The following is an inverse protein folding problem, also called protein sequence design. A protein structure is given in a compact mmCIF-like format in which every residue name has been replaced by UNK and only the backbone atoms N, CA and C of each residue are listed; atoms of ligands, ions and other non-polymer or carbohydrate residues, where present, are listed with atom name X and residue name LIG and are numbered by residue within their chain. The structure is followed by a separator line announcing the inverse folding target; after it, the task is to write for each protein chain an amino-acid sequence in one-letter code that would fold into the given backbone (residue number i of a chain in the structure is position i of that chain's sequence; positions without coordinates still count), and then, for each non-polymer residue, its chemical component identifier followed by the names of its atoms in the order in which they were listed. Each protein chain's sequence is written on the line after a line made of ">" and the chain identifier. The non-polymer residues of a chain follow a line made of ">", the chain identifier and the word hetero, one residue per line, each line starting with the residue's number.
data_IF_465057264443
#
_entry.id   IF_465057264443
#
_cell.length_a   1.000
_cell.length_b   1.000
_cell.length_c   1.000
_cell.angle_alpha   90.00
_cell.angle_beta   90.00
_cell.angle_gamma   90.00
#
_symmetry.space_group_name_H-M   'P 1'
#
loop_
_entity.id
_entity.type
_entity.pdbx_description
1 polymer ?
#
# COMPACT_ATOMS: atom_id res chain seq x y z
N UNK A 1 12.61 -53.91 8.14
CA UNK A 1 10.93 -54.57 8.77
C UNK A 1 9.70 -54.88 7.67
N UNK A 2 8.96 -55.89 7.64
CA UNK A 2 8.31 -56.36 7.19
C UNK A 2 7.14 -56.01 7.82
N UNK A 3 5.71 -55.03 8.33
CA UNK A 3 5.24 -54.60 8.72
C UNK A 3 3.95 -55.67 8.53
N UNK A 4 3.22 -56.28 9.93
CA UNK A 4 2.19 -57.55 9.71
C UNK A 4 0.60 -56.45 9.48
N UNK A 5 -0.37 -57.07 9.22
CA UNK A 5 -1.02 -56.44 8.83
C UNK A 5 -1.43 -54.65 9.25
N UNK A 6 -1.60 -54.91 7.71
CA UNK A 6 -2.16 -53.14 6.71
C UNK A 6 -3.37 -52.70 7.48
N UNK A 7 -3.38 -52.18 8.30
CA UNK A 7 -4.56 -50.87 8.88
C UNK A 7 -3.42 -49.74 8.23
N UNK A 8 -4.01 -49.34 6.81
CA UNK A 8 -3.35 -48.37 6.00
C UNK A 8 -3.96 -46.92 6.77
N UNK A 9 -3.21 -46.30 7.58
CA UNK A 9 -3.32 -44.72 7.67
C UNK A 9 -3.15 -43.86 6.22
N UNK A 10 -3.62 -43.26 5.78
CA UNK A 10 -3.90 -42.67 4.80
C UNK A 10 -2.45 -41.34 5.31
N UNK A 11 -1.60 -41.79 4.24
CA UNK A 11 -0.45 -40.45 4.08
C UNK A 11 -1.05 -39.63 3.86
N UNK A 12 -1.61 -38.45 4.48
CA UNK A 12 -1.92 -37.49 3.63
C UNK A 12 -0.33 -36.42 3.53
N UNK A 13 -0.28 -35.25 2.56
CA UNK A 13 0.56 -34.37 2.32
C UNK A 13 0.81 -33.86 3.35
N UNK A 14 2.08 -33.97 3.74
CA UNK A 14 1.68 -32.67 4.94
C UNK A 14 2.55 -31.77 3.45
N UNK A 15 1.80 -30.60 3.21
CA UNK A 15 2.22 -29.49 2.20
C UNK A 15 3.28 -28.38 3.43
N UNK A 16 4.38 -29.09 3.47
CA UNK A 16 5.72 -28.08 3.67
C UNK A 16 5.40 -26.99 3.70
N UNK A 17 5.26 -25.51 4.70
CA UNK A 17 4.14 -24.27 4.52
C UNK A 17 3.17 -24.41 4.39
N UNK A 18 2.27 -25.39 5.56
CA UNK A 18 1.22 -25.04 6.29
C UNK A 18 1.58 -23.74 6.67
N UNK A 19 0.71 -22.67 5.84
CA UNK A 19 1.06 -21.16 6.04
C UNK A 19 0.41 -21.13 7.34
N UNK A 20 0.67 -20.06 8.55
CA UNK A 20 -0.21 -19.93 9.26
C UNK A 20 -1.47 -18.81 8.64
N UNK A 21 -2.27 -19.52 7.54
CA UNK A 21 -2.90 -19.47 7.10
C UNK A 21 -4.55 -20.41 7.80
N UNK A 22 -4.03 -21.08 8.57
CA UNK A 22 -5.13 -21.84 9.49
C UNK A 22 -5.41 -21.26 10.82
N UNK A 23 -4.77 -19.49 11.24
CA UNK A 23 -5.44 -18.50 11.85
C UNK A 23 -6.05 -18.10 10.07
N UNK A 24 -7.29 -18.19 10.17
CA UNK A 24 -8.50 -17.75 9.48
C UNK A 24 -8.28 -16.15 9.59
N UNK A 25 -7.60 -15.61 9.48
CA UNK A 25 -7.30 -14.03 10.14
C UNK A 25 -8.29 -13.25 9.73
N UNK A 26 -9.59 -12.63 10.54
CA UNK A 26 -10.05 -11.74 9.65
C UNK A 26 -9.77 -10.77 8.88
N UNK A 27 -10.94 -10.74 7.49
CA UNK A 27 -10.37 -9.47 7.08
C UNK A 27 -10.45 -8.21 7.69
N UNK A 28 -9.16 -7.83 7.54
CA UNK A 28 -8.83 -6.78 8.31
C UNK A 28 -7.70 -6.10 7.77
N UNK A 29 -7.99 -4.31 7.93
CA UNK A 29 -7.28 -3.50 7.80
C UNK A 29 -6.72 -3.08 9.20
N UNK A 30 -5.44 -2.59 9.51
CA UNK A 30 -4.95 -2.17 10.52
C UNK A 30 -3.79 -1.23 10.32
N UNK A 31 -4.68 0.05 10.94
CA UNK A 31 -3.52 1.35 10.78
C UNK A 31 -2.80 1.20 12.39
N UNK A 32 -1.63 0.65 12.01
CA UNK A 32 -0.64 0.65 12.86
C UNK A 32 -0.60 1.95 13.54
N UNK A 33 0.28 1.27 15.29
CA UNK A 33 0.65 2.63 16.37
C UNK A 33 1.67 2.87 15.75
N UNK A 34 2.94 2.41 14.45
CA UNK A 34 3.46 2.83 13.96
C UNK A 34 3.36 4.13 12.97
N UNK A 35 3.74 5.57 12.72
CA UNK A 35 3.32 6.54 11.67
C UNK A 35 3.61 5.99 10.76
N UNK A 36 1.77 6.47 9.74
CA UNK A 36 1.82 5.77 8.65
C UNK A 36 1.60 4.16 8.00
N UNK A 37 1.86 3.10 8.86
CA UNK A 37 2.35 2.31 8.62
C UNK A 37 0.71 1.43 8.58
N UNK A 38 0.68 0.52 7.80
CA UNK A 38 -0.78 -0.50 7.29
C UNK A 38 -0.36 -1.48 7.33
N UNK A 39 -1.75 -2.61 7.59
CA UNK A 39 -1.37 -4.10 7.39
C UNK A 39 -2.91 -4.55 7.02
N UNK A 40 -2.47 -5.09 6.21
CA UNK A 40 -3.88 -5.63 5.53
C UNK A 40 -3.48 -7.25 5.65
N UNK A 41 -4.73 -8.22 6.07
CA UNK A 41 -4.50 -9.49 6.36
C UNK A 41 -4.76 -10.31 4.89
N UNK A 42 -4.12 -11.89 5.17
CA UNK A 42 -4.25 -12.59 4.09
C UNK A 42 -5.40 -12.57 3.39
N UNK A 43 -6.61 -12.91 3.45
CA UNK A 43 -7.95 -12.70 3.05
C UNK A 43 -7.96 -11.07 2.42
N UNK A 44 -8.08 -10.12 2.61
CA UNK A 44 -7.91 -8.95 2.28
C UNK A 44 -7.18 -9.26 1.01
N UNK A 45 -5.65 -9.36 0.74
CA UNK A 45 -4.89 -9.21 -0.14
C UNK A 45 -5.21 -10.42 -1.33
N UNK A 46 -5.96 -11.97 -1.02
CA UNK A 46 -6.49 -12.13 -1.69
C UNK A 46 -8.12 -11.98 -2.36
N UNK A 47 -8.56 -11.51 -1.82
CA UNK A 47 -9.77 -10.99 -2.41
C UNK A 47 -9.72 -9.52 -3.39
N UNK A 48 -8.60 -8.71 -3.11
CA UNK A 48 -7.97 -7.43 -4.17
C UNK A 48 -7.29 -8.19 -4.69
N UNK A 49 -6.71 -9.62 -4.95
CA UNK A 49 -5.73 -9.73 -6.32
C UNK A 49 -4.61 -9.26 -5.89
N UNK A 50 -3.92 -8.51 -5.06
CA UNK A 50 -2.88 -7.49 -4.76
C UNK A 50 -2.04 -8.83 -4.04
N UNK A 51 -0.39 -8.54 -4.52
CA UNK A 51 0.58 -9.14 -4.47
C UNK A 51 1.37 -8.46 -3.84
N UNK A 52 2.97 -8.46 -3.27
CA UNK A 52 3.91 -8.29 -2.94
C UNK A 52 4.61 -7.07 -4.33
N UNK A 53 4.59 -6.08 -3.94
CA UNK A 53 5.03 -4.76 -5.06
C UNK A 53 4.11 -4.23 -5.39
N UNK A 54 2.54 -4.69 -5.36
CA UNK A 54 1.25 -3.69 -6.10
C UNK A 54 1.53 -2.77 -5.38
N UNK A 55 0.49 -2.13 -5.31
CA UNK A 55 -0.01 -0.64 -4.75
C UNK A 55 -2.03 -1.28 -4.37
N UNK A 56 -1.41 -0.37 -3.16
CA UNK A 56 -3.37 -0.25 -2.43
C UNK A 56 -3.40 1.17 -2.46
N UNK A 57 -4.78 1.64 -2.67
CA UNK A 57 -5.32 2.96 -2.30
C UNK A 57 -6.69 2.61 -1.58
N UNK A 58 -6.54 4.15 -1.19
CA UNK A 58 -7.90 4.58 -0.51
C UNK A 58 -9.11 5.73 -1.00
N UNK A 59 -9.67 5.15 -1.09
CA UNK A 59 -10.73 5.91 -1.05
C UNK A 59 -12.33 6.07 0.01
N UNK A 60 -12.65 7.31 -0.40
CA UNK A 60 -14.06 8.19 0.44
C UNK A 60 -15.02 8.87 -0.45
N UNK A 61 -16.09 8.65 0.35
CA UNK A 61 -17.43 9.52 -0.39
C UNK A 61 -17.46 10.72 0.27
N UNK A 62 -16.20 11.36 0.76
CA UNK A 62 -16.36 12.39 1.64
C UNK A 62 -17.34 14.11 1.27
N UNK A 63 -16.19 13.92 0.15
CA UNK A 63 -16.77 14.94 -0.96
C UNK A 63 -18.88 14.81 -1.53
N UNK A 64 -18.70 14.00 -1.74
CA UNK A 64 -19.85 13.69 -2.08
C UNK A 64 -20.81 13.94 -0.83
N UNK A 65 -20.61 13.37 0.55
CA UNK A 65 -21.05 13.66 1.48
C UNK A 65 -21.39 14.73 1.88
N UNK A 66 -20.75 15.52 1.75
CA UNK A 66 -20.80 17.40 1.36
C UNK A 66 -20.96 17.79 0.82
N UNK A 67 -21.43 17.63 -0.21
CA UNK A 67 -21.87 18.01 -1.42
C UNK A 67 -23.55 17.60 -1.04
N UNK A 68 -23.96 16.27 -0.23
CA UNK A 68 -25.21 16.14 -0.14
C UNK A 68 -25.94 16.70 0.95
N UNK A 69 -25.45 16.95 2.00
CA UNK A 69 -25.56 17.82 3.28
C UNK A 69 -25.99 19.47 2.67
N UNK A 70 -24.69 19.73 1.51
CA UNK A 70 -25.06 21.32 1.28
C UNK A 70 -26.32 21.51 0.10
N UNK A 71 -26.38 20.28 -0.61
CA UNK A 71 -28.22 20.09 -1.06
C UNK A 71 -29.03 19.92 0.09
N UNK A 72 -29.05 19.64 0.53
CA UNK A 72 -30.08 18.91 1.78
C UNK A 72 -30.76 18.31 0.86
N UNK A 73 -29.75 17.31 0.57
CA UNK A 73 -31.07 15.45 0.09
C UNK A 73 -31.86 15.09 0.94
N UNK A 74 -32.38 14.44 1.04
CA UNK A 74 -33.97 13.98 1.33
C UNK A 74 -33.77 13.39 3.01
N UNK A 75 -32.89 12.22 2.46
CA UNK A 75 -32.15 11.17 3.17
C UNK A 75 -31.59 11.92 4.22
N UNK A 76 -30.53 12.54 4.41
CA UNK A 76 -29.64 13.53 5.08
C UNK A 76 -30.84 14.28 6.20
N UNK A 77 -31.56 15.06 5.50
CA UNK A 77 -33.01 15.82 6.18
C UNK A 77 -33.54 15.41 7.61
N UNK A 78 -33.64 13.90 6.39
CA UNK A 78 -34.60 13.29 7.51
C UNK A 78 -34.06 12.61 8.57
N UNK A 79 -32.40 11.44 8.43
CA UNK A 79 -31.50 11.50 9.27
C UNK A 79 -31.15 12.60 10.48
N UNK A 80 -31.41 14.00 10.20
CA UNK A 80 -30.80 14.54 10.68
C UNK A 80 -31.86 15.18 11.77
N UNK A 81 -33.41 14.98 10.83
CA UNK A 81 -34.57 15.77 11.87
C UNK A 81 -35.01 14.04 12.68
N UNK A 82 -34.75 12.92 12.77
CA UNK A 82 -35.00 11.98 13.14
C UNK A 82 -33.84 12.10 14.64
N UNK A 83 -32.61 12.42 14.00
CA UNK A 83 -31.60 12.16 15.37
C UNK A 83 -31.27 13.78 16.07
N UNK A 84 -31.85 14.86 15.76
CA UNK A 84 -31.97 15.90 16.62
C UNK A 84 -30.92 16.55 16.26
N UNK A 85 -30.31 16.59 14.67
CA UNK A 85 -29.29 16.84 14.30
C UNK A 85 -29.64 18.57 13.69
N UNK A 86 -29.15 19.72 14.27
CA UNK A 86 -28.82 21.03 13.41
C UNK A 86 -28.44 21.19 11.99
N UNK A 87 -28.45 20.50 10.61
CA UNK A 87 -27.71 21.09 9.92
C UNK A 87 -27.27 22.51 9.46
N UNK A 88 -27.97 22.95 9.89
CA UNK A 88 -27.23 24.70 10.25
C UNK A 88 -26.01 25.09 10.65
N UNK A 89 -25.84 23.99 11.95
CA UNK A 89 -24.43 24.17 12.61
C UNK A 89 -23.46 23.25 12.22
N UNK A 90 -22.31 23.93 12.78
CA UNK A 90 -21.06 23.13 11.86
C UNK A 90 -21.06 21.73 12.79
N UNK A 91 -21.58 21.66 14.23
CA UNK A 91 -21.54 20.71 14.75
C UNK A 91 -22.51 19.85 13.93
N UNK A 92 -23.50 19.82 13.56
CA UNK A 92 -24.84 18.92 12.97
C UNK A 92 -24.17 18.61 11.71
N UNK A 93 -23.10 19.63 11.10
CA UNK A 93 -22.79 18.58 9.55
C UNK A 93 -21.40 17.81 9.77
N UNK A 94 -20.99 18.29 10.56
CA UNK A 94 -19.43 17.58 11.01
C UNK A 94 -20.46 16.03 12.07
N UNK A 95 -21.70 15.63 12.26
CA UNK A 95 -22.36 14.66 12.56
C UNK A 95 -22.43 13.87 11.25
N UNK A 96 -23.12 14.31 10.30
CA UNK A 96 -24.25 14.19 9.40
C UNK A 96 -22.52 13.22 8.65
N UNK A 97 -21.61 14.32 8.36
CA UNK A 97 -20.03 13.77 7.95
C UNK A 97 -19.88 12.44 8.18
N UNK A 98 -20.00 12.92 9.52
CA UNK A 98 -18.84 11.29 10.53
C UNK A 98 -20.04 10.08 10.09
N UNK A 99 -21.26 10.27 10.33
CA UNK A 99 -22.40 9.10 9.89
C UNK A 99 -22.48 8.50 8.34
N UNK A 100 -22.07 9.64 7.25
CA UNK A 100 -22.35 8.66 6.30
C UNK A 100 -21.00 8.62 5.41
N UNK A 101 -19.86 8.65 6.14
CA UNK A 101 -18.75 8.53 5.48
C UNK A 101 -18.49 7.31 5.69
N UNK A 102 -18.43 6.78 4.69
CA UNK A 102 -17.59 5.39 4.30
C UNK A 102 -15.99 5.48 3.61
N UNK A 103 -15.21 4.71 4.19
CA UNK A 103 -14.03 4.58 3.51
C UNK A 103 -13.65 3.46 2.49
N UNK A 104 -13.17 3.53 1.53
CA UNK A 104 -12.38 2.02 0.90
C UNK A 104 -11.31 1.92 0.87
N UNK A 105 -10.89 0.38 0.50
CA UNK A 105 -9.68 0.50 -0.05
C UNK A 105 -9.66 -0.68 -1.83
N UNK A 106 -8.76 0.20 -2.29
CA UNK A 106 -9.20 -0.90 -3.77
C UNK A 106 -7.50 -0.92 -4.31
N UNK A 107 -7.35 -1.82 -5.40
CA UNK A 107 -6.10 -1.71 -6.19
C UNK A 107 -5.89 -0.73 -7.17
N UNK A 108 -4.47 -0.17 -6.69
CA UNK A 108 -3.87 0.95 -7.54
C UNK A 108 -4.11 0.66 -8.74
N UNK A 109 -3.83 1.79 -9.65
CA UNK A 109 -4.19 1.88 -11.00
C UNK A 109 -3.08 2.71 -11.41
N UNK A 110 -2.92 2.09 -12.76
CA UNK A 110 -1.58 2.78 -13.24
C UNK A 110 -1.69 3.89 -14.16
N UNK A 111 -0.42 5.00 -13.71
CA UNK A 111 -1.27 6.70 -14.04
C UNK A 111 -0.41 7.04 -15.56
N UNK A 112 -0.92 7.77 -16.09
CA UNK A 112 -0.80 7.85 -17.33
C UNK A 112 -0.64 9.78 -17.52
N UNK A 113 -0.17 10.46 -18.40
CA UNK A 113 0.23 11.84 -18.73
C UNK A 113 -1.00 12.32 -19.23
N UNK A 114 -1.50 13.69 -19.51
CA UNK A 114 -2.18 14.38 -20.38
C UNK A 114 -2.52 14.11 -21.65
N UNK A 115 -0.86 13.01 -22.31
CA UNK A 115 -0.78 12.88 -23.93
C UNK A 115 -1.15 10.86 -23.53
N UNK A 116 -1.46 10.63 -22.50
CA UNK A 116 -1.56 9.27 -22.64
C UNK A 116 -0.36 8.12 -22.80
N UNK A 117 1.08 8.57 -22.12
CA UNK A 117 1.64 8.02 -22.20
C UNK A 117 1.68 8.09 -20.69
N UNK A 118 2.42 6.03 -20.07
CA UNK A 118 2.87 5.89 -18.85
C UNK A 118 3.35 6.91 -17.96
N UNK A 119 3.09 7.52 -17.08
CA UNK A 119 3.88 8.12 -16.03
C UNK A 119 4.86 7.42 -14.99
N UNK A 120 6.32 8.02 -15.98
CA UNK A 120 7.03 7.28 -14.86
C UNK A 120 7.86 7.46 -13.60
N UNK A 121 8.12 6.91 -12.56
CA UNK A 121 8.51 7.30 -11.42
C UNK A 121 9.55 6.41 -11.07
N UNK A 122 10.78 7.22 -10.56
CA UNK A 122 11.99 6.43 -10.15
C UNK A 122 11.79 5.64 -8.68
N UNK A 123 12.16 4.34 -8.73
CA UNK A 123 12.42 3.18 -7.82
C UNK A 123 13.42 3.83 -7.05
N UNK A 124 13.38 3.57 -5.99
CA UNK A 124 14.60 4.27 -4.82
C UNK A 124 15.57 3.23 -4.59
N UNK A 125 16.59 3.18 -5.50
CA UNK A 125 17.46 2.52 -5.26
C UNK A 125 18.52 2.75 -4.09
N UNK A 126 18.88 2.09 -3.13
CA UNK A 126 19.88 2.29 -1.97
C UNK A 126 21.45 2.75 -2.41
N UNK A 127 22.16 3.15 -1.97
CA UNK A 127 23.66 3.86 -2.00
C UNK A 127 24.36 2.20 -2.20
N UNK A 128 24.13 1.24 -1.44
CA UNK A 128 24.27 -0.35 -1.76
C UNK A 128 23.82 -1.00 -2.89
N UNK A 129 23.00 -0.73 -3.25
CA UNK A 129 22.23 -1.10 -4.49
C UNK A 129 22.96 -0.56 -5.99
N UNK A 130 22.71 0.93 -5.51
CA UNK A 130 23.77 1.37 -7.14
C UNK A 130 25.18 0.87 -6.99
N UNK A 131 25.85 1.00 -5.84
CA UNK A 131 27.28 0.59 -5.71
C UNK A 131 27.40 -1.20 -6.00
N UNK A 132 26.15 -1.99 -6.11
CA UNK A 132 26.44 -3.32 -6.73
C UNK A 132 25.93 -3.61 -7.96
N UNK A 133 24.97 -2.50 -9.03
CA UNK A 133 25.04 -1.97 -9.96
C UNK A 133 26.31 -1.40 -10.78
N UNK A 134 26.76 -0.59 -10.04
CA UNK A 134 28.52 0.02 -10.47
C UNK A 134 29.39 -1.68 -10.69
N UNK A 135 29.33 -1.96 -9.86
CA UNK A 135 30.71 -3.03 -9.72
C UNK A 135 30.23 -4.30 -10.51
N UNK A 136 28.52 -4.63 -10.99
CA UNK A 136 28.02 -4.76 -12.20
C UNK A 136 27.97 -4.91 -13.88
N UNK A 137 28.02 -3.53 -13.88
CA UNK A 137 28.01 -3.25 -14.79
C UNK A 137 29.14 -2.37 -15.40
N UNK A 138 30.19 -1.90 -14.57
CA UNK A 138 30.82 -0.29 -14.31
C UNK A 138 31.79 -0.74 -15.97
N UNK A 139 32.19 -1.77 -16.84
CA UNK A 139 32.49 -1.56 -18.12
C UNK A 139 31.23 -0.84 -19.27
N UNK A 140 30.35 -1.04 -19.02
CA UNK A 140 29.20 -0.94 -19.98
C UNK A 140 28.93 0.61 -19.63
N UNK A 141 29.07 1.12 -18.09
CA UNK A 141 28.60 2.20 -17.57
C UNK A 141 29.56 3.54 -17.86
N UNK A 142 31.36 2.90 -18.12
CA UNK A 142 32.25 3.76 -18.41
C UNK A 142 31.98 3.67 -20.43
N UNK A 143 31.80 3.02 -20.75
CA UNK A 143 31.55 3.08 -22.61
C UNK A 143 30.22 3.69 -22.95
N UNK A 144 29.59 3.87 -22.20
CA UNK A 144 28.69 5.09 -22.48
C UNK A 144 28.61 6.27 -21.50
N UNK A 145 29.26 6.91 -20.95
CA UNK A 145 30.26 7.74 -19.97
C UNK A 145 31.07 8.32 -20.40
N UNK A 146 32.20 7.51 -21.17
CA UNK A 146 33.62 7.73 -21.29
C UNK A 146 34.04 9.04 -21.32
N UNK A 147 33.42 9.50 -21.66
CA UNK A 147 33.76 11.51 -22.35
C UNK A 147 33.59 12.34 -20.99
N UNK A 148 32.40 11.92 -20.67
CA UNK A 148 32.18 12.56 -19.12
C UNK A 148 32.85 12.24 -17.64
N UNK A 149 33.67 11.21 -17.64
CA UNK A 149 34.38 10.46 -17.09
C UNK A 149 36.01 11.00 -17.51
N UNK A 150 36.13 11.19 -18.24
CA UNK A 150 38.09 12.09 -18.98
C UNK A 150 37.38 13.06 -18.66
N UNK A 151 36.43 13.85 -18.92
CA UNK A 151 36.40 15.25 -18.28
C UNK A 151 36.40 15.98 -16.68
N UNK A 152 35.87 14.27 -16.01
CA UNK A 152 36.14 14.36 -14.87
C UNK A 152 37.79 13.53 -13.88
N UNK A 153 38.44 13.79 -15.02
CA UNK A 153 39.89 13.38 -14.87
C UNK A 153 40.42 14.39 -15.28
N UNK A 154 39.88 15.54 -15.72
CA UNK A 154 40.48 16.89 -15.88
C UNK A 154 41.08 16.78 -17.30
N UNK A 155 40.49 16.29 -18.28
CA UNK A 155 40.74 16.21 -19.77
C UNK A 155 42.53 14.86 -20.09
N UNK A 156 42.52 14.53 -18.91
CA UNK A 156 43.59 13.75 -19.48
C UNK A 156 42.89 12.01 -19.85
N UNK A 157 43.79 11.43 -20.75
CA UNK A 157 42.96 10.39 -21.31
C UNK A 157 44.08 9.23 -20.02
N UNK A 158 43.35 8.57 -19.82
CA UNK A 158 43.34 7.50 -18.50
C UNK A 158 43.04 6.17 -18.82
N UNK A 159 43.21 5.04 -18.16
CA UNK A 159 42.78 4.07 -18.65
C UNK A 159 41.73 3.70 -17.95
N UNK A 160 40.96 2.39 -18.03
CA UNK A 160 39.71 2.13 -18.28
C UNK A 160 39.43 1.79 -16.96
N UNK A 161 40.68 1.46 -15.78
CA UNK A 161 40.41 1.12 -14.38
C UNK A 161 40.46 2.86 -13.47
N UNK A 162 41.03 3.11 -14.36
CA UNK A 162 41.33 5.12 -13.21
C UNK A 162 39.91 5.18 -13.67
N UNK A 163 39.81 5.70 -14.83
CA UNK A 163 37.95 6.00 -15.36
C UNK A 163 36.61 5.37 -14.61
N UNK A 164 37.28 3.73 -13.91
CA UNK A 164 35.68 3.23 -13.59
C UNK A 164 36.08 3.63 -11.78
N UNK A 165 37.10 3.88 -11.45
CA UNK A 165 37.32 4.67 -10.25
C UNK A 165 36.59 5.62 -9.98
N UNK A 166 36.59 6.49 -10.90
CA UNK A 166 35.93 8.15 -11.16
C UNK A 166 34.13 7.69 -10.79
N UNK A 167 33.55 6.39 -11.15
CA UNK A 167 31.83 6.23 -11.46
C UNK A 167 31.48 6.33 -10.12
N UNK A 168 30.45 7.30 -9.89
CA UNK A 168 29.81 7.80 -8.53
C UNK A 168 28.37 6.81 -8.74
N UNK A 169 28.06 6.76 -7.59
CA UNK A 169 26.76 6.58 -7.26
C UNK A 169 25.96 7.75 -7.36
N UNK A 170 26.09 8.72 -8.11
CA UNK A 170 25.06 9.97 -8.08
C UNK A 170 24.95 9.65 -9.87
N UNK A 171 26.12 9.26 -10.63
CA UNK A 171 26.04 9.06 -11.77
C UNK A 171 25.00 7.91 -12.45
N UNK A 172 24.42 7.05 -11.50
CA UNK A 172 23.62 6.14 -11.64
C UNK A 172 22.23 6.40 -11.80
N UNK A 173 21.83 6.49 -12.49
CA UNK A 173 19.53 6.76 -12.57
C UNK A 173 18.99 5.86 -11.93
N UNK A 174 18.36 6.12 -11.25
CA UNK A 174 17.72 4.64 -10.68
C UNK A 174 16.80 4.67 -11.50
N UNK A 175 16.73 3.36 -11.60
CA UNK A 175 15.82 2.63 -12.65
C UNK A 175 14.19 3.64 -12.56
N UNK A 176 12.93 3.62 -13.44
CA UNK A 176 12.17 4.59 -13.72
C UNK A 176 10.71 3.21 -13.88
N UNK A 177 9.89 3.25 -12.89
CA UNK A 177 9.00 2.02 -13.26
C UNK A 177 7.72 3.35 -13.55
N UNK A 178 6.72 2.43 -14.10
CA UNK A 178 5.31 2.86 -14.32
C UNK A 178 4.81 3.43 -13.32
N UNK A 179 4.43 4.34 -12.79
CA UNK A 179 3.32 5.26 -11.59
C UNK A 179 2.14 4.32 -11.68
N UNK A 180 2.01 3.57 -10.30
CA UNK A 180 0.73 2.94 -9.87
C UNK A 180 0.49 4.02 -8.93
N UNK A 181 -0.89 4.32 -8.84
CA UNK A 181 -1.92 5.13 -7.76
C UNK A 181 -1.53 4.45 -6.26
N UNK A 182 -1.57 5.06 -4.92
CA UNK A 182 -1.44 4.31 -4.04
C UNK A 182 -0.32 4.19 -3.60
N UNK A 183 -0.32 2.99 -2.11
CA UNK A 183 0.96 3.50 -1.66
C UNK A 183 1.21 1.68 -1.87
N UNK A 184 2.75 1.29 -2.05
CA UNK A 184 3.47 -0.29 -2.70
C UNK A 184 3.42 -1.07 -1.07
N UNK A 185 3.11 -2.18 -1.70
CA UNK A 185 3.02 -3.33 -0.80
C UNK A 185 4.30 -3.87 0.00
N UNK A 186 4.11 -4.59 0.84
CA UNK A 186 5.50 -5.27 1.22
C UNK A 186 5.08 -6.46 1.80
N UNK A 187 5.77 -7.77 2.05
CA UNK A 187 5.79 -8.30 3.00
C UNK A 187 6.95 -8.60 4.26
N UNK A 188 6.75 -8.93 5.58
CA UNK A 188 7.43 -8.76 6.15
C UNK A 188 8.44 -10.62 6.19
N UNK A 189 7.49 -11.38 5.26
CA UNK A 189 8.16 -12.98 4.81
C UNK A 189 8.63 -12.96 3.49
N UNK A 190 9.30 -14.19 3.56
CA UNK A 190 10.59 -14.21 2.27
C UNK A 190 9.31 -14.88 0.99
N UNK A 191 7.87 -14.62 1.61
CA UNK A 191 6.71 -15.58 0.70
C UNK A 191 6.69 -14.38 -0.30
N UNK A 192 6.64 -14.61 -1.74
CA UNK A 192 5.89 -13.63 -2.62
C UNK A 192 4.79 -14.32 -3.13
N UNK A 193 3.63 -13.32 -4.01
CA UNK A 193 2.24 -13.53 -4.34
C UNK A 193 1.26 -12.93 -3.70
N UNK A 194 -0.12 -13.16 -3.91
CA UNK A 194 -1.56 -12.83 -3.38
C UNK A 194 -1.58 -13.79 -2.16
N UNK A 195 -2.34 -13.45 -1.33
CA UNK A 195 -2.80 -13.82 -0.27
C UNK A 195 -1.71 -13.84 0.93
N UNK A 196 -0.78 -13.17 0.84
CA UNK A 196 -0.44 -12.75 1.52
C UNK A 196 -0.57 -11.32 2.70
N UNK A 197 0.20 -11.75 4.20
CA UNK A 197 -0.06 -10.63 4.85
C UNK A 197 0.43 -9.23 4.29
N UNK A 198 -0.08 -8.02 3.91
CA UNK A 198 0.95 -7.06 3.17
C UNK A 198 1.07 -6.03 4.13
N UNK A 199 1.95 -5.20 3.88
CA UNK A 199 2.08 -3.58 4.72
C UNK A 199 2.45 -3.32 3.70
N UNK A 200 2.13 -1.49 4.25
CA UNK A 200 2.65 -0.39 3.19
C UNK A 200 2.29 0.73 3.88
N UNK A 201 2.23 1.85 3.38
CA UNK A 201 2.97 3.47 4.03
C UNK A 201 2.05 4.24 3.35
N UNK A 202 1.30 4.88 4.08
CA UNK A 202 0.43 6.36 3.59
C UNK A 202 0.75 7.22 4.86
N UNK A 203 0.93 8.01 5.53
CA UNK A 203 1.30 8.91 6.52
C UNK A 203 -0.35 10.11 6.16
N UNK A 204 -0.70 10.19 5.27
CA UNK A 204 -1.74 11.02 5.20
C UNK A 204 -3.12 10.39 5.42
N UNK A 205 -3.44 9.33 5.10
CA UNK A 205 -4.55 8.75 5.20
C UNK A 205 -4.53 8.13 6.77
N UNK A 206 -3.09 7.63 7.14
CA UNK A 206 -2.67 7.32 8.69
C UNK A 206 -3.36 8.78 9.58
N UNK A 207 -3.11 9.58 9.31
CA UNK A 207 -3.30 10.83 10.13
C UNK A 207 -4.92 10.81 10.43
N UNK A 208 -5.38 10.76 9.21
CA UNK A 208 -6.95 11.57 9.33
C UNK A 208 -7.83 10.07 9.76
N UNK A 209 -7.90 8.69 9.47
CA UNK A 209 -8.17 7.60 10.16
C UNK A 209 -8.07 7.42 11.72
N UNK A 210 -7.23 8.08 12.21
CA UNK A 210 -6.84 8.32 13.16
C UNK A 210 -6.99 9.49 14.20
N UNK A 211 -7.58 10.31 13.18
CA UNK A 211 -7.67 11.86 14.06
C UNK A 211 -8.12 12.23 14.68
N UNK A 212 -9.67 11.19 15.72
CA UNK A 212 -9.76 11.41 16.94
C UNK A 212 -9.14 10.74 18.14
N UNK A 213 -7.48 10.29 17.34
CA UNK A 213 -7.07 9.47 18.86
C UNK A 213 -5.92 10.49 19.16
N UNK A 214 -5.88 11.84 18.42
CA UNK A 214 -5.03 13.07 18.85
C UNK A 214 -3.49 12.56 19.13
N UNK A 215 -3.27 12.63 20.60
CA UNK A 215 -1.66 12.25 21.15
C UNK A 215 -1.37 10.83 21.30
N UNK A 216 -2.39 10.29 20.87
CA UNK A 216 -2.70 8.12 21.28
C UNK A 216 -2.28 7.91 20.09
N UNK A 217 -2.66 8.44 18.85
CA UNK A 217 -2.11 7.64 17.55
C UNK A 217 -0.90 6.89 17.50
N UNK A 218 -0.39 7.42 17.87
CA UNK A 218 1.26 6.52 18.03
C UNK A 218 1.19 5.40 18.87
N UNK A 219 0.28 5.44 19.57
CA UNK A 219 0.26 4.16 20.79
C UNK A 219 -0.58 2.91 20.82
N UNK A 220 -1.61 3.07 19.48
CA UNK A 220 -2.68 2.30 19.38
C UNK A 220 -2.38 1.75 18.16
N UNK A 221 -2.74 0.58 17.70
CA UNK A 221 -3.08 0.07 16.24
C UNK A 221 -5.01 0.01 16.07
N UNK A 222 -5.13 0.78 15.30
CA UNK A 222 -6.89 1.03 15.33
C UNK A 222 -7.17 -0.52 13.98
N UNK A 223 -8.16 -1.01 14.40
CA UNK A 223 -8.51 -2.10 13.37
C UNK A 223 -9.83 -1.65 13.04
N UNK A 224 -9.80 -1.69 11.36
CA UNK A 224 -10.97 -1.81 10.00
C UNK A 224 -10.93 -3.44 9.91
N UNK A 225 -12.33 -3.59 10.19
CA UNK A 225 -12.98 -5.03 9.28
C UNK A 225 -12.98 -4.61 7.88
N UNK A 226 -12.70 -5.58 6.89
CA UNK A 226 -12.77 -4.87 5.65
C UNK A 226 -14.18 -5.96 5.22
N UNK A 227 -15.26 -5.27 4.51
CA UNK A 227 -16.10 -5.92 3.94
C UNK A 227 -15.81 -6.86 2.81
N UNK A 228 -15.58 -7.59 2.77
CA UNK A 228 -14.93 -8.39 1.29
C UNK A 228 -16.51 -8.95 0.69
N UNK A 229 -17.76 -8.82 1.22
CA UNK A 229 -19.13 -9.25 0.38
C UNK A 229 -19.36 -7.85 -0.16
N UNK A 230 -19.52 -6.38 0.33
CA UNK A 230 -19.59 -5.56 0.03
C UNK A 230 -19.71 -4.90 -0.91
N UNK A 231 -18.98 -5.45 -2.16
CA UNK A 231 -17.74 -4.94 -3.23
C UNK A 231 -18.82 -3.74 -3.81
N UNK A 232 -18.03 -2.59 -4.12
CA UNK A 232 -18.32 -1.33 -4.77
C UNK A 232 -17.89 -1.18 -6.14
N UNK A 233 -17.81 -1.36 -7.05
CA UNK A 233 -17.16 -0.57 -8.38
C UNK A 233 -17.52 1.20 -8.40
N UNK A 234 -15.82 1.58 -8.18
CA UNK A 234 -15.72 2.70 -8.64
C UNK A 234 -14.90 3.52 -9.86
N UNK A 235 -15.39 4.39 -10.01
CA UNK A 235 -14.71 5.16 -11.12
C UNK A 235 -13.00 6.14 -10.72
N UNK A 236 -12.33 5.80 -10.71
CA UNK A 236 -10.89 6.03 -10.38
C UNK A 236 -10.04 6.41 -12.03
N UNK A 237 -9.84 7.88 -11.38
CA UNK A 237 -9.11 9.11 -12.99
C UNK A 237 -8.01 8.40 -13.15
N UNK A 238 -7.38 8.15 -14.24
CA UNK A 238 -5.96 7.10 -14.15
C UNK A 238 -5.33 8.63 -14.73
N UNK A 239 -5.41 9.46 -15.36
CA UNK A 239 -5.19 10.83 -15.99
C UNK A 239 -5.07 11.04 -17.47
N UNK A 240 -6.12 9.83 -17.79
CA UNK A 240 -6.62 10.01 -19.30
C UNK A 240 -7.89 9.55 -19.27
N UNK A 241 -8.22 8.26 -18.75
CA UNK A 241 -9.63 7.97 -18.40
C UNK A 241 -10.13 7.64 -17.26
N UNK A 242 -11.46 7.33 -16.92
CA UNK A 242 -12.00 6.55 -15.74
C UNK A 242 -11.88 4.75 -15.86
N UNK A 243 -10.72 4.29 -14.92
CA UNK A 243 -10.74 2.58 -15.12
C UNK A 243 -11.77 2.67 -13.28
N UNK A 244 -12.67 1.53 -14.24
CA UNK A 244 -13.78 1.26 -13.00
C UNK A 244 -12.96 0.09 -12.15
N UNK A 245 -12.97 0.05 -10.61
CA UNK A 245 -11.90 -0.71 -9.92
C UNK A 245 -13.34 -1.55 -9.15
N UNK A 246 -12.98 -2.83 -8.61
CA UNK A 246 -13.79 -3.26 -7.42
C UNK A 246 -13.14 -2.70 -5.76
N UNK A 247 -13.83 -1.65 -5.22
CA UNK A 247 -13.56 -1.47 -4.07
C UNK A 247 -14.10 -1.84 -2.79
N UNK A 248 -13.23 -1.99 -1.55
CA UNK A 248 -14.03 -2.80 -0.79
C UNK A 248 -14.00 -1.98 0.64
N UNK A 249 -15.23 -1.84 1.48
CA UNK A 249 -15.65 -0.99 2.30
C UNK A 249 -14.64 -1.01 3.22
N UNK A 250 -14.51 -0.32 4.41
CA UNK A 250 -13.64 -0.88 5.53
C UNK A 250 -14.87 -0.20 6.97
N UNK A 251 -15.23 -0.57 7.80
CA UNK A 251 -15.96 -0.31 8.95
C UNK A 251 -14.91 -0.47 10.44
N UNK A 252 -14.86 0.62 11.12
CA UNK A 252 -14.46 0.84 12.63
C UNK A 252 -14.48 -0.83 13.34
N UNK A 253 -13.71 -0.75 13.61
CA UNK A 253 -13.90 -2.25 14.60
C UNK A 253 -13.62 -2.41 16.04
N UNK A 254 -12.18 -1.96 16.30
CA UNK A 254 -11.30 -1.72 17.87
C UNK A 254 -9.88 -0.54 17.65
N UNK A 255 -9.62 -0.36 18.81
CA UNK A 255 -8.59 0.15 19.14
C UNK A 255 -7.77 -0.51 20.00
N UNK A 256 -6.58 -1.27 19.72
CA UNK A 256 -5.82 -2.35 20.38
C UNK A 256 -4.23 -1.26 20.79
N UNK A 257 -3.98 -2.27 22.11
CA UNK A 257 -2.40 -2.18 22.08
C UNK A 257 -1.55 -2.73 20.98
N UNK A 258 -0.36 -2.28 20.75
CA UNK A 258 0.45 -2.38 19.88
C UNK A 258 1.18 -3.60 20.89
N UNK A 259 1.31 -4.87 20.20
CA UNK A 259 2.08 -6.11 20.77
C UNK A 259 3.38 -5.66 20.49
N UNK A 260 3.57 -5.56 21.95
CA UNK A 260 5.18 -5.50 22.39
C UNK A 260 5.85 -6.35 22.89
N UNK A 261 6.66 -6.98 21.81
CA UNK A 261 7.56 -8.31 22.33
C UNK A 261 8.57 -7.44 23.15
N UNK A 262 8.64 -8.20 24.25
CA UNK A 262 9.46 -8.29 25.47
C UNK A 262 10.62 -9.25 24.96
N UNK A 263 11.45 -8.39 24.81
CA UNK A 263 13.02 -9.13 24.19
C UNK A 263 13.04 -9.87 25.43
N UNK A 264 13.33 -11.43 25.16
CA UNK A 264 13.66 -12.40 25.90
C UNK A 264 15.15 -12.56 25.85
#
# INVERSE_FOLDING_TARGET
>A
MKLVNKISFGVIAIQAGQKSSTVNAEPRLIANSTPGKFVITAPVSKAMNIAVGENIQFGNNIAGVENAISQRVEDIVNWASENGVDLNTREGQDAALKEFTVWFIFKGVPQYDSKGNPLMTSERYTKEDKQEYINNNAATILAENRDLLIERNGGQDADDETLIALISVDDIESPKRQSISGAKTATTAATTGVGCQLNFTDSSIWNTLKSDLGENKSKKNRIYKVLLDEVVNIDVPNGKENVTVPAYPIEFLSDEAPIVREKA
#
